data_IF_928469751815
#
_entry.id   IF_928469751815
#
_cell.length_a   1.000
_cell.length_b   1.000
_cell.length_c   1.000
_cell.angle_alpha   90.00
_cell.angle_beta   90.00
_cell.angle_gamma   90.00
#
_symmetry.space_group_name_H-M   'P 1'
#
loop_
_entity.id
_entity.type
_entity.pdbx_description
1 polymer ?
#
# COMPACT_ATOMS: atom_id res chain seq x y z
N UNK A 1 46.40 53.94 -0.90
CA UNK A 1 46.62 52.58 -1.46
C UNK A 1 45.49 52.05 -0.55
N UNK A 2 43.62 52.10 -1.50
CA UNK A 2 42.89 51.86 -0.71
C UNK A 2 42.68 49.76 -1.65
N UNK A 3 43.01 48.82 -0.82
CA UNK A 3 42.59 47.56 -1.80
C UNK A 3 41.08 47.35 -1.13
N UNK A 4 40.09 47.39 -2.28
CA UNK A 4 38.69 46.58 -2.32
C UNK A 4 39.05 45.58 -2.50
N UNK A 5 38.57 44.36 -1.62
CA UNK A 5 38.06 43.34 -1.01
C UNK A 5 36.86 42.92 -1.92
N UNK A 6 37.06 42.14 -3.29
CA UNK A 6 35.62 41.59 -3.65
C UNK A 6 35.04 40.70 -2.55
N UNK A 7 34.12 40.74 -2.22
CA UNK A 7 32.52 39.74 -1.73
C UNK A 7 32.89 39.10 -2.80
N UNK A 8 32.82 37.63 -3.05
CA UNK A 8 31.96 36.95 -3.88
C UNK A 8 30.88 36.18 -2.88
N UNK A 9 29.53 36.45 -3.07
CA UNK A 9 28.29 35.88 -3.03
C UNK A 9 28.69 34.64 -3.01
N UNK A 10 28.37 33.28 -2.97
CA UNK A 10 27.79 31.90 -3.53
C UNK A 10 26.77 32.35 -4.14
N UNK A 11 26.13 31.92 -5.37
CA UNK A 11 24.85 32.00 -5.99
C UNK A 11 24.54 30.48 -5.79
N UNK A 12 23.67 30.52 -4.46
CA UNK A 12 22.64 29.79 -4.41
C UNK A 12 22.07 29.33 -5.46
N UNK A 13 22.17 28.28 -6.48
CA UNK A 13 21.41 27.61 -7.38
C UNK A 13 20.26 27.11 -6.78
N UNK A 14 18.81 27.32 -6.67
CA UNK A 14 17.89 26.66 -6.45
C UNK A 14 17.64 25.34 -7.01
N UNK A 15 18.27 24.18 -5.92
CA UNK A 15 17.64 23.03 -6.15
C UNK A 15 16.26 22.63 -7.00
N UNK A 16 16.37 22.95 -8.20
CA UNK A 16 14.57 21.96 -8.66
C UNK A 16 14.79 20.68 -8.42
N UNK A 17 13.80 20.39 -7.34
CA UNK A 17 13.53 19.16 -7.25
C UNK A 17 12.68 18.79 -8.24
N UNK A 18 13.40 18.00 -8.81
CA UNK A 18 12.34 17.09 -10.35
C UNK A 18 11.91 16.20 -9.32
N UNK A 19 10.44 16.61 -9.63
CA UNK A 19 9.33 15.41 -9.33
C UNK A 19 10.07 14.26 -10.04
N UNK A 20 9.88 13.20 -9.07
CA UNK A 20 10.49 12.03 -9.40
C UNK A 20 9.30 10.37 -9.44
N UNK A 21 8.98 10.28 -10.77
CA UNK A 21 8.39 9.18 -10.86
C UNK A 21 8.07 8.18 -9.65
N UNK A 22 6.82 7.48 -9.21
CA UNK A 22 7.14 6.35 -8.02
C UNK A 22 8.04 5.24 -8.78
N UNK A 23 9.19 5.04 -8.01
CA UNK A 23 10.02 3.71 -8.23
C UNK A 23 9.97 2.77 -7.70
N UNK A 24 8.65 1.96 -8.72
CA UNK A 24 8.07 0.39 -8.61
C UNK A 24 9.59 -0.48 -8.70
N UNK A 25 10.35 -0.37 -9.34
CA UNK A 25 11.65 -1.10 -9.81
C UNK A 25 12.38 -1.54 -9.19
N UNK A 26 12.96 -0.74 -8.29
CA UNK A 26 13.72 -0.49 -6.46
C UNK A 26 13.17 -1.63 -6.10
N UNK A 27 11.98 -2.13 -5.81
CA UNK A 27 10.88 -2.87 -4.92
C UNK A 27 10.86 -3.81 -5.91
N UNK A 28 10.18 -3.79 -6.62
CA UNK A 28 10.06 -5.55 -7.91
C UNK A 28 11.55 -6.05 -7.79
N UNK A 29 12.72 -5.32 -8.26
CA UNK A 29 13.86 -5.81 -8.12
C UNK A 29 15.13 -5.47 -7.01
N UNK A 30 14.41 -5.79 -5.91
CA UNK A 30 15.09 -5.79 -4.98
C UNK A 30 16.53 -7.28 -4.95
N UNK A 31 17.65 -6.87 -4.35
CA UNK A 31 18.24 -7.71 -4.38
C UNK A 31 18.03 -9.15 -3.66
N UNK A 32 18.44 -10.44 -3.93
CA UNK A 32 18.51 -11.83 -3.13
C UNK A 32 18.50 -11.33 -1.58
N UNK A 33 17.79 -11.88 -1.25
CA UNK A 33 17.37 -11.37 0.48
C UNK A 33 18.10 -12.88 1.09
N UNK A 34 19.17 -12.61 1.39
CA UNK A 34 19.75 -13.56 2.35
C UNK A 34 19.31 -13.94 3.78
N UNK A 35 18.46 -15.25 4.43
CA UNK A 35 17.82 -14.84 5.53
C UNK A 35 19.05 -15.10 6.39
N UNK A 36 18.79 -14.49 7.57
CA UNK A 36 19.45 -14.43 9.26
C UNK A 36 19.78 -15.82 9.14
N UNK A 37 21.03 -16.53 10.55
CA UNK A 37 20.82 -16.98 10.82
C UNK A 37 19.35 -17.48 11.81
N UNK A 38 18.92 -18.64 11.85
CA UNK A 38 17.59 -19.25 12.63
C UNK A 38 17.99 -19.62 13.58
N UNK A 39 17.01 -18.87 14.91
CA UNK A 39 17.32 -18.84 15.87
C UNK A 39 16.05 -20.25 16.79
N UNK A 40 16.46 -20.46 18.41
CA UNK A 40 15.48 -20.89 18.64
C UNK A 40 14.34 -19.85 19.37
N UNK A 41 12.86 -20.08 19.55
CA UNK A 41 11.99 -19.42 20.11
C UNK A 41 12.20 -19.15 21.12
N UNK A 42 11.50 -17.89 21.87
CA UNK A 42 11.84 -18.09 23.25
C UNK A 42 10.88 -18.63 23.89
N UNK A 43 10.16 -19.20 23.50
CA UNK A 43 8.61 -19.79 24.32
C UNK A 43 8.47 -21.31 23.69
N UNK A 44 8.56 -22.21 24.37
CA UNK A 44 7.93 -23.51 23.58
C UNK A 44 6.21 -23.54 23.09
N UNK A 45 5.29 -22.45 23.92
CA UNK A 45 4.29 -22.52 23.06
C UNK A 45 4.32 -22.28 21.83
N UNK A 46 5.52 -20.85 21.27
CA UNK A 46 5.04 -20.45 20.00
C UNK A 46 5.52 -21.49 19.17
N UNK A 47 6.97 -22.35 19.70
CA UNK A 47 7.57 -23.61 18.54
C UNK A 47 6.72 -24.51 18.54
N UNK A 48 5.85 -25.07 19.32
CA UNK A 48 4.63 -26.14 19.00
C UNK A 48 3.56 -25.61 18.12
N UNK A 49 3.60 -23.85 18.02
CA UNK A 49 2.57 -22.98 17.32
C UNK A 49 3.07 -23.45 15.52
N UNK A 50 4.02 -22.88 15.42
CA UNK A 50 4.93 -22.32 14.38
C UNK A 50 5.10 -24.14 13.45
N UNK A 51 5.34 -25.13 13.95
CA UNK A 51 5.24 -26.23 13.75
C UNK A 51 3.89 -26.94 13.52
N UNK A 52 2.86 -26.19 13.95
CA UNK A 52 1.86 -26.99 13.69
C UNK A 52 0.87 -26.44 12.77
N UNK A 53 0.85 -25.21 12.88
CA UNK A 53 0.31 -24.29 12.00
C UNK A 53 0.95 -23.09 11.11
N UNK A 54 0.67 -22.97 9.55
CA UNK A 54 1.29 -22.12 9.11
C UNK A 54 1.30 -20.85 9.30
N UNK A 55 2.57 -20.14 8.61
CA UNK A 55 2.47 -18.76 9.66
C UNK A 55 1.42 -17.78 8.64
N UNK A 56 0.63 -16.65 9.32
CA UNK A 56 -0.50 -15.57 8.55
C UNK A 56 0.11 -14.39 9.20
N UNK A 57 1.17 -13.99 8.65
CA UNK A 57 1.49 -12.81 9.15
C UNK A 57 1.26 -11.59 8.24
N UNK A 58 1.00 -10.59 8.90
CA UNK A 58 0.30 -9.41 8.24
C UNK A 58 1.26 -8.08 8.59
N UNK A 59 1.11 -7.18 7.31
CA UNK A 59 1.20 -5.96 7.64
C UNK A 59 1.01 -5.12 7.04
N UNK A 60 0.64 -3.61 7.32
CA UNK A 60 0.06 -2.37 6.57
C UNK A 60 1.43 -1.51 5.93
N UNK A 61 0.56 -1.06 4.91
CA UNK A 61 1.41 -0.35 4.30
C UNK A 61 1.71 1.19 4.78
N UNK A 62 3.21 2.19 4.13
CA UNK A 62 3.05 3.43 4.85
C UNK A 62 3.26 4.23 3.73
N UNK A 63 2.82 5.27 3.87
CA UNK A 63 2.55 6.33 2.97
C UNK A 63 2.96 7.86 3.20
N UNK A 64 3.95 8.39 2.91
CA UNK A 64 4.01 9.48 3.71
C UNK A 64 4.82 10.52 2.76
N UNK A 65 4.21 11.82 3.32
CA UNK A 65 5.31 12.84 2.59
C UNK A 65 6.58 12.81 3.00
N UNK A 66 7.76 13.73 2.06
CA UNK A 66 9.29 13.34 2.29
C UNK A 66 9.03 14.34 3.39
N UNK A 67 9.85 14.23 4.73
CA UNK A 67 10.55 14.73 5.67
C UNK A 67 9.58 14.46 6.89
N UNK A 68 8.81 13.15 6.51
CA UNK A 68 8.31 12.61 7.79
C UNK A 68 8.62 11.63 8.26
N UNK A 69 8.29 10.54 9.55
CA UNK A 69 8.65 9.61 10.10
C UNK A 69 7.36 8.72 9.64
N UNK A 70 8.04 7.61 8.68
CA UNK A 70 7.18 6.49 8.21
C UNK A 70 7.23 5.34 9.39
N UNK A 71 6.15 5.30 10.10
CA UNK A 71 5.82 3.85 11.22
C UNK A 71 5.00 3.09 10.28
N UNK A 72 5.78 1.76 10.34
CA UNK A 72 4.95 0.74 10.09
C UNK A 72 4.97 -0.53 10.71
N UNK A 73 3.82 -1.50 11.20
CA UNK A 73 3.48 -2.33 11.93
C UNK A 73 3.44 -3.64 11.25
N UNK A 74 3.76 -4.66 11.86
CA UNK A 74 3.69 -5.95 11.34
C UNK A 74 3.07 -6.66 12.57
N UNK A 75 2.01 -7.75 12.31
CA UNK A 75 1.56 -8.61 13.36
C UNK A 75 1.71 -9.92 13.12
N UNK A 76 2.01 -10.86 13.65
CA UNK A 76 2.18 -12.04 13.72
C UNK A 76 1.62 -12.93 14.22
N UNK A 77 1.15 -13.93 13.15
CA UNK A 77 -0.01 -15.07 13.81
C UNK A 77 0.38 -15.76 12.98
N UNK A 78 -0.27 -17.59 13.85
CA UNK A 78 -0.06 -18.91 13.08
C UNK A 78 -1.27 -19.03 13.00
N UNK A 79 -1.66 -20.29 12.18
CA UNK A 79 -3.24 -20.54 11.76
C UNK A 79 -4.13 -19.53 10.87
N UNK A 80 -4.81 -19.81 9.61
CA UNK A 80 -5.45 -19.26 8.74
C UNK A 80 -6.70 -19.03 9.40
N UNK A 81 -7.61 -19.96 9.90
CA UNK A 81 -8.62 -19.95 11.16
C UNK A 81 -8.34 -19.03 12.29
N UNK A 82 -7.24 -19.59 13.23
CA UNK A 82 -7.76 -18.90 14.51
C UNK A 82 -6.98 -17.61 14.92
N UNK A 83 -6.01 -17.79 13.91
CA UNK A 83 -5.34 -16.52 13.85
C UNK A 83 -4.11 -16.12 15.29
N UNK A 84 -3.36 -17.38 15.73
CA UNK A 84 -3.01 -17.13 17.26
C UNK A 84 -1.67 -16.27 17.11
N UNK A 85 -1.71 -15.21 17.62
CA UNK A 85 -0.67 -14.03 18.27
C UNK A 85 0.51 -15.38 18.12
N UNK A 86 1.29 -14.44 17.87
CA UNK A 86 2.82 -14.53 18.10
C UNK A 86 3.41 -13.52 19.39
N UNK A 87 3.26 -14.27 20.34
CA UNK A 87 3.65 -13.20 21.80
C UNK A 87 5.26 -13.37 22.00
N UNK A 88 6.21 -12.33 22.56
CA UNK A 88 6.78 -12.35 23.24
C UNK A 88 8.48 -12.86 22.24
N UNK A 89 8.20 -12.95 21.38
CA UNK A 89 9.63 -13.41 20.35
C UNK A 89 10.25 -12.60 18.83
N UNK A 90 11.43 -13.10 18.82
CA UNK A 90 12.29 -11.99 18.04
C UNK A 90 12.00 -11.95 16.90
N UNK A 91 11.77 -10.48 16.22
CA UNK A 91 12.00 -10.33 14.84
C UNK A 91 12.90 -9.60 14.36
N UNK A 92 13.66 -9.92 13.32
CA UNK A 92 14.55 -9.27 12.77
C UNK A 92 13.72 -8.36 11.29
N UNK A 93 13.88 -7.09 11.33
CA UNK A 93 13.49 -6.11 10.17
C UNK A 93 14.87 -5.77 9.22
N UNK A 94 14.34 -5.86 7.67
CA UNK A 94 15.79 -5.26 6.62
C UNK A 94 14.75 -4.17 6.00
N UNK A 95 14.91 -3.76 5.57
CA UNK A 95 14.76 -2.61 4.58
C UNK A 95 15.80 -2.66 3.22
N UNK A 96 14.76 -2.58 1.98
CA UNK A 96 15.29 -2.77 0.51
C UNK A 96 14.73 -1.63 -0.18
N UNK A 97 15.11 -1.21 -1.70
CA UNK A 97 14.24 -0.10 -2.28
C UNK A 97 15.20 1.28 -2.69
N UNK A 98 14.59 2.28 -2.63
CA UNK A 98 14.93 3.44 -3.48
C UNK A 98 16.32 3.59 -3.18
N UNK A 99 17.46 4.30 -3.83
CA UNK A 99 18.83 3.90 -3.17
C UNK A 99 19.36 3.21 -2.75
N UNK A 100 19.08 1.76 -2.52
CA UNK A 100 19.89 0.86 -1.78
C UNK A 100 20.27 -0.03 -2.50
N UNK A 101 21.51 -0.63 -2.77
CA UNK A 101 21.65 -1.65 -3.41
C UNK A 101 22.03 -3.23 -2.82
N UNK A 102 21.69 -2.99 -1.39
CA UNK A 102 21.18 -4.73 -0.84
C UNK A 102 20.62 -4.04 0.34
N UNK A 103 19.79 -5.46 1.18
CA UNK A 103 18.89 -5.19 2.18
C UNK A 103 20.04 -4.61 3.61
N UNK A 104 19.63 -3.44 3.85
CA UNK A 104 19.84 -2.64 5.22
C UNK A 104 18.75 -3.50 6.41
N UNK A 105 19.66 -4.22 6.95
CA UNK A 105 19.15 -4.61 8.45
C UNK A 105 18.32 -3.18 9.44
N UNK A 106 18.02 -2.98 9.50
CA UNK A 106 17.20 -2.14 10.39
C UNK A 106 17.22 -2.26 11.99
N UNK A 107 16.93 -3.42 12.37
CA UNK A 107 17.10 -3.72 13.81
C UNK A 107 16.52 -5.84 14.20
N UNK A 108 16.45 -5.76 15.03
CA UNK A 108 16.06 -6.89 15.48
C UNK A 108 15.16 -5.93 17.41
N UNK A 109 13.55 -6.75 16.92
CA UNK A 109 12.75 -5.95 17.83
C UNK A 109 11.78 -7.47 18.49
N UNK A 110 10.82 -7.51 19.29
CA UNK A 110 10.53 -8.15 19.82
C UNK A 110 8.83 -7.84 19.62
N UNK A 111 7.89 -9.23 19.54
CA UNK A 111 6.88 -8.80 19.30
C UNK A 111 5.93 -8.86 21.02
N UNK A 112 5.10 -7.85 20.98
CA UNK A 112 4.11 -7.55 21.88
C UNK A 112 3.18 -8.81 22.46
N UNK A 113 2.07 -8.48 23.08
CA UNK A 113 1.14 -9.32 23.72
C UNK A 113 0.10 -9.28 22.32
N UNK A 114 0.04 -8.66 21.76
CA UNK A 114 -0.98 -8.58 20.28
C UNK A 114 -0.04 -9.23 19.21
N UNK A 115 1.23 -9.67 19.15
CA UNK A 115 1.69 -10.43 18.06
C UNK A 115 3.07 -9.53 17.15
N UNK A 116 2.50 -7.92 17.89
CA UNK A 116 2.81 -6.81 16.79
C UNK A 116 4.47 -6.35 17.25
N UNK A 117 5.07 -5.60 16.12
CA UNK A 117 5.97 -5.16 15.87
C UNK A 117 6.25 -3.71 14.89
N UNK A 118 6.13 -2.75 15.70
CA UNK A 118 6.25 -1.26 14.82
C UNK A 118 7.77 -0.68 14.84
N UNK A 119 7.70 0.30 14.15
CA UNK A 119 9.09 0.41 13.80
C UNK A 119 9.17 1.83 13.21
N UNK A 120 9.98 3.02 13.31
CA UNK A 120 9.85 4.25 12.54
C UNK A 120 10.92 4.34 12.19
N UNK A 121 11.04 4.91 10.89
CA UNK A 121 11.83 5.27 9.70
C UNK A 121 11.65 6.44 9.30
N UNK A 122 12.70 7.48 9.97
CA UNK A 122 13.27 8.75 9.56
C UNK A 122 14.23 9.38 8.44
N UNK A 123 13.77 10.05 7.73
CA UNK A 123 14.53 10.90 6.39
C UNK A 123 14.76 10.01 5.26
N UNK A 124 13.83 9.37 5.13
CA UNK A 124 13.34 8.41 3.95
C UNK A 124 13.60 9.27 2.54
N UNK A 125 14.43 9.55 1.74
CA UNK A 125 14.42 10.12 0.71
C UNK A 125 13.16 9.95 -0.09
N UNK A 126 12.83 10.38 -1.35
CA UNK A 126 11.57 10.21 -2.38
C UNK A 126 11.99 8.97 -2.59
N UNK A 127 10.86 8.27 -2.64
CA UNK A 127 10.85 6.45 -3.17
C UNK A 127 9.96 5.60 -2.80
N UNK A 128 10.07 4.30 -2.99
CA UNK A 128 9.72 3.36 -2.89
C UNK A 128 10.34 1.92 -2.45
N UNK A 129 10.13 1.50 -1.19
CA UNK A 129 10.77 1.06 0.01
C UNK A 129 9.99 -0.52 0.65
N UNK A 130 10.91 -1.69 0.12
CA UNK A 130 10.53 -3.08 0.61
C UNK A 130 10.95 -3.21 2.40
N UNK A 131 9.66 -3.33 3.21
CA UNK A 131 10.21 -3.80 4.90
C UNK A 131 9.95 -5.03 5.11
N UNK A 132 11.15 -5.69 5.10
CA UNK A 132 10.94 -7.51 5.41
C UNK A 132 11.31 -7.17 7.27
N UNK A 133 10.26 -8.30 7.33
CA UNK A 133 10.41 -8.63 8.85
C UNK A 133 10.70 -10.87 8.84
N UNK A 134 11.62 -10.75 10.03
CA UNK A 134 11.87 -11.90 9.61
C UNK A 134 11.37 -12.66 10.76
N UNK A 135 10.42 -13.54 11.35
CA UNK A 135 10.41 -14.63 12.74
C UNK A 135 11.70 -14.68 12.87
N UNK A 136 12.94 -14.68 13.77
CA UNK A 136 13.86 -15.59 14.49
C UNK A 136 13.48 -16.91 14.11
N UNK A 137 12.62 -17.83 15.16
CA UNK A 137 12.33 -18.80 15.24
C UNK A 137 12.15 -19.91 14.24
N UNK A 138 11.55 -19.60 12.95
CA UNK A 138 11.39 -20.03 12.13
C UNK A 138 11.29 -19.32 10.57
N UNK A 139 12.02 -18.35 10.57
CA UNK A 139 12.78 -17.72 9.20
C UNK A 139 11.30 -17.42 8.78
N UNK A 140 9.91 -17.37 8.89
CA UNK A 140 9.03 -17.51 7.92
C UNK A 140 8.98 -15.56 8.23
N UNK A 141 8.37 -15.02 6.60
CA UNK A 141 8.51 -13.65 7.07
C UNK A 141 7.40 -12.93 6.43
N UNK A 142 7.02 -11.54 6.60
CA UNK A 142 6.16 -10.86 6.03
C UNK A 142 6.96 -9.66 5.16
N UNK A 143 6.43 -9.28 4.20
CA UNK A 143 6.59 -7.92 3.69
C UNK A 143 5.94 -6.80 3.67
N UNK A 144 5.96 -5.63 3.90
CA UNK A 144 5.75 -4.18 4.24
C UNK A 144 6.15 -3.56 3.15
N UNK A 145 5.36 -2.25 3.13
CA UNK A 145 5.98 -1.40 1.73
C UNK A 145 5.52 0.16 2.37
N UNK A 146 6.76 0.88 1.84
CA UNK A 146 6.67 2.52 2.33
C UNK A 146 6.86 3.04 1.71
N UNK A 147 6.12 4.25 0.84
CA UNK A 147 6.55 5.38 0.04
C UNK A 147 6.16 6.56 0.61
N UNK A 148 7.38 7.04 -0.17
CA UNK A 148 7.50 7.96 0.44
C UNK A 148 7.44 9.39 -0.55
N UNK A 149 6.79 10.63 -1.06
CA UNK A 149 6.08 11.09 -1.92
C UNK A 149 6.50 12.61 -1.41
N UNK A 150 6.56 13.13 -2.73
CA UNK A 150 6.65 14.50 -2.46
C UNK A 150 5.30 15.08 -2.48
N UNK A 151 5.18 16.41 -2.21
CA UNK A 151 3.76 17.06 -2.13
C UNK A 151 3.37 17.13 -3.53
N UNK A 152 2.14 16.93 -3.82
CA UNK A 152 1.18 17.10 -4.93
C UNK A 152 1.50 15.83 -5.79
N UNK A 153 2.25 15.04 -5.60
CA UNK A 153 2.23 13.84 -6.29
C UNK A 153 0.69 13.37 -6.71
N UNK A 154 0.67 12.91 -7.87
CA UNK A 154 -0.18 12.44 -8.70
C UNK A 154 -1.07 11.41 -8.53
N UNK A 155 -1.79 10.83 -7.91
CA UNK A 155 -2.35 9.52 -7.36
C UNK A 155 -3.83 9.06 -7.98
N UNK A 156 -3.69 7.90 -8.18
CA UNK A 156 -4.85 6.94 -8.50
C UNK A 156 -5.80 6.04 -7.44
N UNK A 157 -6.57 6.26 -6.75
CA UNK A 157 -7.57 5.32 -6.00
C UNK A 157 -8.19 4.14 -6.07
N UNK A 158 -7.98 3.07 -6.10
CA UNK A 158 -8.85 2.16 -6.37
C UNK A 158 -9.47 0.95 -5.30
N UNK A 159 -10.86 1.03 -5.29
CA UNK A 159 -11.35 0.03 -4.82
C UNK A 159 -11.24 -1.19 -5.36
N UNK A 160 -10.96 -3.01 -4.62
CA UNK A 160 -10.58 -3.64 -5.10
C UNK A 160 -12.27 -4.71 -5.15
N UNK A 161 -13.13 -4.94 -4.61
CA UNK A 161 -14.10 -6.16 -4.60
C UNK A 161 -15.46 -4.92 -4.98
N UNK A 162 -15.48 -5.88 -6.21
CA UNK A 162 -16.36 -5.18 -7.50
C UNK A 162 -16.29 -4.44 -8.33
N UNK A 163 -15.15 -3.83 -8.05
CA UNK A 163 -14.49 -2.47 -8.50
C UNK A 163 -12.89 -2.88 -9.70
N UNK A 164 -12.45 -3.68 -9.37
CA UNK A 164 -11.39 -4.38 -9.98
C UNK A 164 -11.61 -5.95 -10.10
N UNK A 165 -12.26 -6.17 -9.44
CA UNK A 165 -12.95 -8.28 -9.75
C UNK A 165 -14.43 -7.56 -9.65
N UNK A 166 -14.90 -8.77 -10.21
CA UNK A 166 -16.28 -9.02 -10.76
C UNK A 166 -17.11 -9.39 -9.91
N UNK A 167 -16.51 -9.74 -8.49
CA UNK A 167 -17.40 -10.64 -7.25
C UNK A 167 -17.39 -9.56 -5.84
N UNK A 168 -17.85 -8.79 -5.43
CA UNK A 168 -18.35 -8.24 -4.13
C UNK A 168 -17.49 -9.40 -3.06
N UNK A 169 -16.68 -8.70 -2.10
CA UNK A 169 -15.81 -9.88 -0.81
C UNK A 169 -16.77 -10.15 -0.45
N UNK A 170 -18.88 -10.08 -0.65
CA UNK A 170 -19.61 -9.74 0.04
C UNK A 170 -19.85 -11.90 -0.07
N UNK A 171 -19.35 -12.17 -0.58
CA UNK A 171 -19.22 -13.83 -1.02
C UNK A 171 -18.25 -14.50 -0.17
N UNK A 172 -17.88 -14.17 1.29
CA UNK A 172 -17.27 -14.43 2.68
C UNK A 172 -17.69 -16.27 2.64
N UNK A 173 -18.70 -16.47 2.61
CA UNK A 173 -19.05 -17.75 2.32
C UNK A 173 -17.56 -19.15 1.35
N UNK A 174 -17.54 -18.18 0.33
CA UNK A 174 -16.42 -18.80 -0.31
C UNK A 174 -15.14 -18.93 -0.12
N UNK A 175 -14.97 -18.08 0.78
CA UNK A 175 -13.79 -17.89 1.86
C UNK A 175 -12.75 -19.09 2.04
N UNK A 176 -13.39 -20.51 2.20
CA UNK A 176 -12.63 -21.67 2.76
C UNK A 176 -12.30 -22.32 1.60
N UNK A 177 -12.58 -21.94 0.10
CA UNK A 177 -12.62 -22.56 -1.27
C UNK A 177 -11.97 -21.83 -2.09
N UNK A 178 -10.53 -21.60 -1.81
CA UNK A 178 -9.66 -20.71 -3.23
C UNK A 178 -10.51 -20.51 -4.31
N UNK A 179 -11.65 -19.37 -5.14
CA UNK A 179 -11.30 -19.25 -6.27
C UNK A 179 -10.66 -17.60 -5.88
N UNK A 180 -9.62 -17.69 -7.18
CA UNK A 180 -9.27 -17.18 -7.70
C UNK A 180 -10.23 -15.81 -8.17
N UNK A 181 -9.94 -14.08 -7.53
CA UNK A 181 -11.08 -13.54 -8.36
C UNK A 181 -11.24 -13.29 -9.28
N UNK A 182 -11.90 -12.87 -10.35
CA UNK A 182 -11.42 -12.43 -11.90
C UNK A 182 -11.74 -10.99 -11.76
N UNK A 183 -10.27 -10.67 -12.57
CA UNK A 183 -10.89 -9.08 -12.95
C UNK A 183 -12.06 -8.99 -13.62
N UNK A 184 -12.53 -7.49 -13.81
CA UNK A 184 -13.44 -7.32 -14.66
C UNK A 184 -12.36 -7.16 -16.08
N UNK A 185 -12.88 -7.17 -17.48
CA UNK A 185 -12.09 -6.93 -18.68
C UNK A 185 -11.97 -5.38 -18.40
N UNK A 186 -10.37 -5.64 -18.77
CA UNK A 186 -9.59 -4.48 -18.87
C UNK A 186 -8.86 -3.56 -17.68
N UNK A 187 -9.76 -4.24 -16.32
CA UNK A 187 -9.00 -3.44 -15.04
C UNK A 187 -8.17 -3.55 -14.85
N UNK A 188 -7.45 -4.68 -14.95
CA UNK A 188 -5.54 -4.81 -14.86
C UNK A 188 -4.72 -4.17 -15.92
N UNK A 189 -5.22 -3.89 -17.20
CA UNK A 189 -4.97 -2.37 -18.38
C UNK A 189 -5.09 -1.22 -17.61
N UNK A 190 -6.02 -0.93 -17.18
CA UNK A 190 -6.23 0.65 -16.56
C UNK A 190 -5.62 0.82 -15.71
N UNK A 191 -5.50 -0.46 -14.73
CA UNK A 191 -4.41 0.09 -13.42
C UNK A 191 -3.11 0.16 -14.18
N UNK A 192 -2.68 -0.65 -15.11
CA UNK A 192 -0.74 -0.91 -15.57
C UNK A 192 -0.87 0.44 -16.51
N UNK A 193 -1.87 1.20 -16.79
CA UNK A 193 -1.54 2.38 -17.65
C UNK A 193 -1.57 3.62 -16.93
N UNK A 194 -2.01 3.69 -15.74
CA UNK A 194 -1.75 4.33 -14.67
C UNK A 194 -0.64 4.61 -14.34
N UNK A 195 -0.40 3.54 -13.88
CA UNK A 195 1.31 3.25 -13.61
C UNK A 195 2.55 3.05 -13.98
N UNK A 196 2.65 3.01 -15.52
CA UNK A 196 3.11 3.59 -16.59
C UNK A 196 3.50 4.85 -17.46
N UNK A 197 2.05 5.58 -16.71
CA UNK A 197 2.28 6.99 -17.12
C UNK A 197 2.54 8.12 -15.25
N UNK A 198 2.98 7.09 -14.62
CA UNK A 198 3.69 7.64 -13.44
C UNK A 198 2.86 8.08 -11.97
N UNK A 199 1.23 7.34 -12.30
CA UNK A 199 0.90 7.98 -11.17
C UNK A 199 1.18 6.89 -9.95
N UNK A 200 0.99 7.62 -8.65
CA UNK A 200 0.84 6.73 -7.66
C UNK A 200 -0.37 5.53 -7.24
N UNK A 201 -0.08 4.65 -7.38
CA UNK A 201 -1.61 3.79 -7.05
C UNK A 201 -1.88 3.61 -6.10
N UNK A 202 -2.78 3.17 -5.73
CA UNK A 202 -2.79 2.93 -4.03
C UNK A 202 -4.59 2.30 -4.47
N UNK A 203 -4.57 1.36 -3.87
CA UNK A 203 -5.40 0.01 -3.24
C UNK A 203 -6.36 0.45 -1.90
N UNK A 204 -7.41 0.89 -2.03
CA UNK A 204 -8.44 1.06 -0.77
C UNK A 204 -9.83 0.43 -0.61
N UNK A 205 -9.54 -0.77 0.10
CA UNK A 205 -10.73 -1.82 0.28
C UNK A 205 -10.69 -1.56 1.86
N UNK A 206 -12.42 -2.03 1.67
CA UNK A 206 -12.87 -2.99 2.80
C UNK A 206 -12.38 -3.97 3.61
N UNK A 207 -11.94 -4.80 2.75
CA UNK A 207 -11.25 -6.19 3.33
C UNK A 207 -10.39 -6.16 4.96
N UNK A 208 -10.28 -7.01 5.65
CA UNK A 208 -9.71 -7.18 6.97
C UNK A 208 -8.10 -7.25 6.82
N UNK A 209 -7.30 -6.95 7.61
CA UNK A 209 -6.02 -6.79 7.53
C UNK A 209 -4.96 -8.15 7.29
N UNK A 210 -6.17 -9.30 7.36
CA UNK A 210 -5.47 -10.95 7.30
C UNK A 210 -5.40 -11.49 6.00
N UNK A 211 -6.79 -10.40 5.17
CA UNK A 211 -6.57 -11.10 4.00
C UNK A 211 -5.20 -9.95 2.60
N UNK A 212 -4.67 -9.17 3.78
CA UNK A 212 -3.57 -8.59 3.06
C UNK A 212 -2.79 -9.66 1.89
N UNK A 213 -2.05 -10.81 2.36
CA UNK A 213 -1.40 -11.71 2.19
C UNK A 213 -2.07 -12.35 0.84
N UNK A 214 -3.08 -12.36 0.52
CA UNK A 214 -4.22 -13.49 -0.37
C UNK A 214 -4.13 -11.92 -1.53
N UNK A 215 -4.68 -11.00 -1.04
CA UNK A 215 -4.66 -9.93 -2.18
C UNK A 215 -3.80 -9.45 -2.76
N UNK A 216 -1.96 -9.51 -2.10
CA UNK A 216 -0.98 -9.09 -2.69
C UNK A 216 -0.60 -10.46 -3.78
N UNK A 217 -0.88 -11.76 -3.00
CA UNK A 217 -0.77 -12.42 -4.41
C UNK A 217 -1.09 -12.38 -5.66
N UNK A 218 -2.65 -11.99 -5.30
CA UNK A 218 -4.00 -11.67 -6.50
C UNK A 218 -3.23 -10.50 -7.60
N UNK A 219 -2.59 -9.23 -6.84
CA UNK A 219 -1.83 -8.16 -7.62
C UNK A 219 -0.82 -8.85 -8.26
N UNK A 220 -0.07 -9.82 -7.15
CA UNK A 220 1.29 -10.49 -8.20
C UNK A 220 1.19 -10.91 -9.50
N UNK A 221 -0.25 -11.59 -9.37
CA UNK A 221 -0.43 -12.73 -10.36
C UNK A 221 -0.94 -11.74 -11.35
N UNK A 222 -1.79 -10.88 -11.21
CA UNK A 222 -2.12 -10.05 -12.18
C UNK A 222 -0.78 -9.04 -13.03
N UNK A 223 0.19 -9.05 -12.26
CA UNK A 223 2.00 -8.68 -12.67
C UNK A 223 0.94 -7.00 -12.38
N UNK A 224 0.58 -6.39 -11.04
CA UNK A 224 0.33 -5.45 -10.83
C UNK A 224 1.14 -4.70 -9.42
N UNK A 225 1.49 -3.88 -9.67
CA UNK A 225 1.98 -3.64 -8.18
C UNK A 225 1.27 -4.06 -7.08
N UNK A 226 2.00 -4.43 -5.66
CA UNK A 226 1.40 -5.06 -4.60
C UNK A 226 0.82 -4.33 -3.57
N UNK A 227 1.63 -2.92 -3.85
CA UNK A 227 1.43 -1.71 -3.36
C UNK A 227 0.86 -0.55 -3.91
N UNK A 228 0.17 0.72 -3.56
CA UNK A 228 0.10 0.97 -1.89
C UNK A 228 -1.15 0.15 -1.51
N UNK A 229 -1.37 -0.38 -0.33
CA UNK A 229 -2.36 -1.71 -0.40
C UNK A 229 -2.90 -1.34 1.20
N UNK A 230 -3.95 -0.68 1.69
CA UNK A 230 -4.68 0.39 2.51
C UNK A 230 -5.64 -0.74 2.76
N UNK A 231 -6.10 -2.16 3.78
CA UNK A 231 -7.03 -2.92 4.53
C UNK A 231 -7.57 -2.02 5.66
N UNK A 232 -8.69 -2.62 6.35
CA UNK A 232 -9.13 -2.35 7.47
C UNK A 232 -8.09 -2.90 8.36
N UNK A 233 -7.05 -2.22 9.01
CA UNK A 233 -6.28 -2.55 9.77
C UNK A 233 -6.74 -1.69 11.00
N UNK A 234 -7.21 -2.62 12.20
CA UNK A 234 -8.03 -2.53 13.11
C UNK A 234 -6.78 -2.89 14.82
N UNK A 235 -6.98 -2.70 16.17
CA UNK A 235 -6.54 -3.15 17.45
C UNK A 235 -8.15 -3.96 17.58
N UNK A 236 -7.65 -5.05 18.08
CA UNK A 236 -8.24 -5.68 18.60
C UNK A 236 -9.44 -5.33 19.61
N UNK A 237 -8.97 -4.14 20.10
CA UNK A 237 -9.66 -3.48 21.45
C UNK A 237 -10.33 -2.36 20.66
N UNK A 238 -10.21 -2.14 19.35
CA UNK A 238 -11.00 -1.04 18.93
C UNK A 238 -12.32 -1.15 17.72
N UNK A 239 -13.02 -0.67 17.97
CA UNK A 239 -14.39 -1.14 17.18
C UNK A 239 -13.75 -0.99 15.78
N UNK A 240 -14.32 -2.10 15.18
CA UNK A 240 -13.79 -1.82 13.62
C UNK A 240 -14.76 -0.67 12.78
N UNK A 241 -14.08 0.45 11.98
CA UNK A 241 -14.60 1.20 11.71
C UNK A 241 -15.91 1.28 10.64
N UNK A 242 -17.27 1.90 10.17
CA UNK A 242 -17.85 1.55 9.48
C UNK A 242 -16.97 1.67 7.74
N UNK A 243 -17.45 1.02 6.78
CA UNK A 243 -16.88 1.04 5.44
C UNK A 243 -16.67 2.13 5.09
N UNK A 244 -17.26 3.38 5.10
CA UNK A 244 -17.59 4.45 5.07
C UNK A 244 -16.55 5.19 5.86
N UNK A 245 -16.38 5.37 6.91
CA UNK A 245 -15.53 5.73 7.92
C UNK A 245 -14.33 5.71 7.64
N UNK A 246 -13.76 4.51 7.04
CA UNK A 246 -12.32 3.83 6.89
C UNK A 246 -12.19 4.14 5.72
N UNK A 247 -13.26 4.06 4.61
CA UNK A 247 -12.44 5.16 3.04
C UNK A 247 -12.27 6.30 3.49
N UNK A 248 -13.00 7.29 4.24
CA UNK A 248 -13.06 8.91 4.11
C UNK A 248 -11.85 9.04 4.71
N UNK A 249 -11.65 8.44 5.83
CA UNK A 249 -10.80 9.20 7.11
C UNK A 249 -9.21 8.91 6.33
N UNK A 250 -9.14 7.74 5.65
CA UNK A 250 -7.86 7.40 4.92
C UNK A 250 -7.75 8.37 3.18
N UNK A 251 -8.84 8.67 2.96
CA UNK A 251 -8.66 9.75 1.79
C UNK A 251 -8.23 10.71 2.50
N UNK A 252 -8.60 11.41 3.50
CA UNK A 252 -8.92 12.45 3.79
C UNK A 252 -6.99 12.83 4.38
N UNK A 253 -6.56 11.43 4.97
CA UNK A 253 -4.74 11.51 5.46
C UNK A 253 -4.04 11.39 4.02
N UNK A 254 -4.35 11.08 2.51
CA UNK A 254 -3.53 10.99 1.85
C UNK A 254 -3.76 12.39 1.04
N UNK A 255 -4.74 12.92 1.28
CA UNK A 255 -5.32 14.64 1.04
C UNK A 255 -4.36 15.57 1.39
N UNK A 256 -4.15 15.56 3.14
CA UNK A 256 -3.99 16.57 3.50
C UNK A 256 -2.59 16.70 4.70
N UNK A 257 -2.87 15.25 4.80
CA UNK A 257 -1.47 14.61 5.62
C UNK A 257 -0.35 14.46 5.01
N UNK A 258 -0.58 13.42 3.91
CA UNK A 258 0.48 13.14 3.05
C UNK A 258 0.58 14.05 1.87
N UNK A 259 -0.37 14.90 1.41
CA UNK A 259 -0.50 16.49 0.37
C UNK A 259 -0.92 15.04 -1.35
N UNK A 260 -1.39 14.34 -1.16
CA UNK A 260 -1.40 14.37 -2.69
C UNK A 260 -2.72 14.18 -3.33
N UNK A 261 -2.15 14.68 -4.88
CA UNK A 261 -3.17 15.51 -5.37
C UNK A 261 -4.14 13.87 -6.57
N UNK A 262 -5.04 13.49 -5.49
CA UNK A 262 -5.87 12.49 -6.12
C UNK A 262 -6.83 13.09 -7.23
N UNK A 263 -6.20 12.11 -8.45
CA UNK A 263 -6.53 12.67 -9.94
C UNK A 263 -8.35 11.99 -10.04
N UNK A 264 -8.65 10.89 -9.85
CA UNK A 264 -9.20 9.91 -9.78
C UNK A 264 -9.64 9.18 -8.74
N UNK A 265 -10.34 8.36 -8.51
CA UNK A 265 -11.36 7.86 -7.38
C UNK A 265 -12.00 6.54 -8.17
N UNK A 266 -11.86 5.50 -7.87
CA UNK A 266 -12.61 4.09 -8.87
C UNK A 266 -13.41 3.23 -7.32
N UNK A 267 -14.52 2.95 -7.77
CA UNK A 267 -15.17 2.00 -6.66
C UNK A 267 -16.47 1.61 -7.56
N UNK A 268 -17.62 1.06 -6.59
CA UNK A 268 -18.50 0.05 -7.09
C UNK A 268 -19.94 0.22 -5.90
N UNK A 269 -19.86 1.03 -4.90
CA UNK A 269 -20.91 0.36 -3.71
C UNK A 269 -21.20 2.01 -3.26
N UNK A 270 -22.45 2.17 -3.06
CA UNK A 270 -22.70 3.76 -2.35
C UNK A 270 -22.05 3.92 -1.21
N UNK A 271 -20.83 3.15 -0.30
CA UNK A 271 -20.03 3.77 0.39
C UNK A 271 -18.97 4.01 -0.02
N UNK A 272 -18.65 3.56 -1.41
CA UNK A 272 -17.69 4.42 -2.19
C UNK A 272 -17.61 5.88 -2.82
N UNK A 273 -18.95 5.81 -2.96
CA UNK A 273 -19.52 7.27 -3.71
C UNK A 273 -19.67 8.31 -2.40
N UNK A 274 -20.42 7.55 -1.14
CA UNK A 274 -20.20 8.88 0.18
C UNK A 274 -18.94 8.89 0.70
N UNK A 275 -18.17 8.06 0.42
CA UNK A 275 -16.83 8.31 1.17
C UNK A 275 -15.95 9.09 0.08
N UNK A 276 -16.04 9.22 -1.18
CA UNK A 276 -15.32 10.08 -2.03
C UNK A 276 -15.75 11.50 -2.02
N UNK A 277 -17.11 11.69 -1.97
CA UNK A 277 -17.79 13.05 -1.92
C UNK A 277 -17.40 13.75 -0.30
N UNK A 278 -17.85 12.72 0.61
CA UNK A 278 -17.60 12.79 2.40
C UNK A 278 -16.03 13.71 2.26
N UNK A 279 -15.05 13.05 1.31
CA UNK A 279 -13.53 13.26 1.31
C UNK A 279 -12.93 14.68 0.32
N UNK A 280 -13.92 15.13 -0.38
CA UNK A 280 -13.98 16.47 -1.11
C UNK A 280 -13.58 15.70 -2.53
N UNK A 281 -13.72 14.53 -2.83
CA UNK A 281 -12.99 14.46 -3.85
C UNK A 281 -15.02 14.92 -5.31
N UNK A 282 -14.06 15.46 -6.63
CA UNK A 282 -15.10 15.78 -7.19
C UNK A 282 -15.81 14.87 -7.90
N UNK A 283 -17.19 15.01 -8.74
CA UNK A 283 -17.90 13.44 -9.06
C UNK A 283 -17.51 13.15 -10.38
N UNK A 284 -16.62 14.25 -10.95
CA UNK A 284 -15.84 14.25 -12.67
C UNK A 284 -14.65 13.21 -12.27
N UNK A 285 -13.84 13.39 -11.13
CA UNK A 285 -13.32 12.07 -10.52
C UNK A 285 -13.49 11.23 -10.09
N UNK A 286 -15.24 10.56 -9.76
CA UNK A 286 -15.36 9.78 -9.57
C UNK A 286 -16.10 8.85 -10.29
N UNK A 287 -15.01 7.50 -10.19
CA UNK A 287 -15.62 6.28 -11.60
C UNK A 287 -16.06 5.43 -10.91
N UNK A 288 -17.47 5.05 -11.38
CA UNK A 288 -18.27 3.93 -10.55
C UNK A 288 -18.88 2.47 -11.80
N UNK A 289 -18.07 1.92 -11.53
CA UNK A 289 -18.85 0.11 -11.92
C UNK A 289 -20.21 -0.31 -11.24
N UNK A 290 -20.75 -0.77 -12.20
CA UNK A 290 -21.66 -2.06 -11.77
C UNK A 290 -22.84 -1.65 -11.20
N UNK A 291 -24.06 -1.72 -10.15
CA UNK A 291 -25.71 -1.35 -9.86
C UNK A 291 -25.65 0.27 -9.93
N UNK A 292 -24.47 0.65 -8.86
CA UNK A 292 -24.77 2.03 -9.00
C UNK A 292 -23.75 3.35 -9.97
N UNK A 293 -23.28 2.35 -10.89
CA UNK A 293 -22.79 3.37 -11.94
C UNK A 293 -23.28 4.99 -12.37
N UNK A 294 -23.30 5.99 -12.19
CA UNK A 294 -23.73 7.16 -12.37
C UNK A 294 -24.34 7.48 -11.29
N UNK A 295 -24.68 6.92 -10.16
CA UNK A 295 -25.32 7.32 -9.32
C UNK A 295 -24.95 8.70 -8.41
N UNK A 296 -25.80 9.69 -8.33
CA UNK A 296 -25.26 11.13 -8.06
C UNK A 296 -24.19 11.88 -8.79
N UNK A 297 -24.89 11.73 -9.81
CA UNK A 297 -23.90 12.10 -11.18
C UNK A 297 -22.38 12.07 -10.81
N UNK A 298 -21.98 10.84 -10.37
CA UNK A 298 -20.22 10.22 -10.59
C UNK A 298 -20.48 9.52 -12.27
N UNK A 299 -18.92 9.68 -12.79
CA UNK A 299 -18.64 8.46 -13.97
C UNK A 299 -19.02 7.21 -13.96
N UNK A 300 -20.29 7.17 -15.01
CA UNK A 300 -20.34 5.81 -14.86
C UNK A 300 -19.45 4.98 -15.98
N UNK A 301 -19.13 3.64 -15.51
CA UNK A 301 -18.31 2.69 -16.43
C UNK A 301 -19.54 1.37 -16.20
N UNK A 302 -19.54 1.53 -17.82
CA UNK A 302 -20.89 0.61 -18.17
C UNK A 302 -20.33 -0.93 -18.30
N UNK A 303 -20.41 -1.84 -17.46
CA UNK A 303 -20.17 -3.53 -17.45
C UNK A 303 -18.63 -4.09 -17.88
N UNK A 304 -17.83 -3.09 -17.88
CA UNK A 304 -16.34 -3.12 -18.05
C UNK A 304 -15.39 -2.32 -17.96
N UNK A 305 -14.34 -2.22 -18.30
CA UNK A 305 -13.34 -1.28 -18.39
C UNK A 305 -12.65 -1.06 -19.58
N UNK A 306 -13.56 -1.74 -20.79
CA UNK A 306 -13.09 -1.46 -22.02
C UNK A 306 -12.85 -0.36 -22.75
N UNK A 307 -14.50 0.59 -22.77
CA UNK A 307 -14.67 1.47 -23.17
C UNK A 307 -13.83 2.59 -22.04
N UNK A 308 -13.76 2.47 -21.10
CA UNK A 308 -13.36 3.16 -20.50
C UNK A 308 -11.52 3.96 -20.48
N UNK A 309 -10.80 2.29 -20.77
CA UNK A 309 -9.87 2.64 -21.26
C UNK A 309 -9.50 3.15 -22.32
N UNK A 310 -9.91 2.90 -23.19
CA UNK A 310 -9.88 3.64 -24.16
C UNK A 310 -10.32 5.01 -24.40
N UNK A 311 -11.06 5.66 -23.93
CA UNK A 311 -11.38 6.78 -24.07
C UNK A 311 -11.06 7.75 -23.17
N UNK A 312 -10.97 7.49 -21.92
CA UNK A 312 -10.54 8.22 -20.82
C UNK A 312 -9.11 7.72 -20.39
N UNK A 313 -8.47 6.40 -19.86
CA UNK A 313 -7.45 6.13 -19.95
C UNK A 313 -6.28 6.38 -20.60
N UNK A 314 -6.25 6.02 -21.96
CA UNK A 314 -5.27 6.29 -22.44
C UNK A 314 -5.19 7.68 -23.13
N UNK A 315 -5.97 8.41 -23.23
CA UNK A 315 -6.00 10.28 -23.36
C UNK A 315 -5.45 10.94 -22.05
N UNK A 316 -5.55 10.57 -20.89
CA UNK A 316 -5.03 10.76 -19.97
C UNK A 316 -3.45 11.11 -19.79
N UNK A 317 -2.93 12.62 -19.77
CA UNK A 317 -1.46 12.70 -19.68
C UNK A 317 -0.79 11.89 -18.81
N UNK A 318 0.57 11.71 -19.15
CA UNK A 318 1.73 11.43 -18.18
C UNK A 318 1.54 12.32 -17.01
N UNK A 319 1.69 11.67 -15.53
CA UNK A 319 1.64 12.27 -14.11
C UNK A 319 2.55 13.65 -14.54
N UNK A 320 2.54 14.45 -13.97
CA UNK A 320 3.48 16.14 -13.65
C UNK A 320 4.40 15.36 -12.94
N UNK A 321 4.45 14.83 -11.90
CA UNK A 321 5.75 14.12 -11.34
C UNK A 321 6.80 13.81 -12.13
N UNK A 322 6.02 12.85 -13.77
CA UNK A 322 7.11 12.04 -14.60
C UNK A 322 7.39 12.68 -15.93
N UNK A 323 6.86 14.40 -15.76
CA UNK A 323 7.30 15.05 -16.93
C UNK A 323 8.81 15.89 -16.83
#
# INVERSE_FOLDING_TARGET
>A
MFKFRRFLLPLLYPFSAFAQCPDYASVINTPTFVAPQQSKFQHRKNQILAKSQTAWHMVGDTIIQQGQSATITAKFDYGAALHKDLEDEYVEVYLAGTGLTDWKKLGRFKTDEDGRVSISQENLPIGEYRVRFVVEGDLSTVDGFISVVEQGRQAIVFDVDGTLTINDFEAYADYIGMKTARPYVDAVNVVRAYQEKGYQIIYLTARPAWDTKDSRQWFAKMGLPEWHYRSRFYDANSKIPAIQTHKTDYLNYLRHTVGLDIVRVYGNALTDIAAYADSGLAKNQTYIIGTYAGVKDTQAITSNYSEHYRTVVKDTPQSISCQ
#
